data_IF_008934228696
#
_entry.id   IF_008934228696
#
_cell.length_a   1.000
_cell.length_b   1.000
_cell.length_c   1.000
_cell.angle_alpha   90.00
_cell.angle_beta   90.00
_cell.angle_gamma   90.00
#
_symmetry.space_group_name_H-M   'P 1'
#
loop_
_entity.id
_entity.type
_entity.pdbx_description
1 polymer ?
#
# COMPACT_ATOMS: atom_id res chain seq x y z
N UNK A 1 -14.93 -10.76 35.07
CA UNK A 1 -14.09 -11.03 34.15
C UNK A 1 -13.88 -11.70 33.62
N UNK A 2 -14.26 -11.70 31.54
CA UNK A 2 -13.73 -12.55 30.60
C UNK A 2 -11.72 -12.59 30.81
N UNK A 3 -11.50 -13.52 30.36
CA UNK A 3 -10.25 -14.23 30.72
C UNK A 3 -10.01 -14.58 29.21
N UNK A 4 -9.37 -14.18 28.52
CA UNK A 4 -8.12 -14.81 27.25
C UNK A 4 -6.69 -14.68 27.27
N UNK A 5 -6.81 -15.83 26.13
CA UNK A 5 -4.62 -15.98 25.94
C UNK A 5 -4.44 -15.25 25.36
N UNK A 6 -4.94 -14.30 24.04
CA UNK A 6 -4.27 -13.23 22.79
C UNK A 6 -5.34 -12.50 23.25
N UNK A 7 -5.27 -11.52 23.45
CA UNK A 7 -6.68 -9.91 23.13
C UNK A 7 -5.68 -8.98 22.00
N UNK A 8 -6.61 -8.60 20.73
CA UNK A 8 -5.89 -8.00 19.47
C UNK A 8 -6.42 -6.87 19.64
N UNK A 9 -5.80 -5.62 20.00
CA UNK A 9 -7.14 -4.30 19.18
C UNK A 9 -6.35 -4.16 17.64
N UNK A 10 -8.06 -3.83 17.38
CA UNK A 10 -7.33 -3.13 16.09
C UNK A 10 -8.06 -4.46 15.30
N UNK A 11 -8.94 -4.38 14.14
CA UNK A 11 -9.12 -5.54 13.11
C UNK A 11 -8.78 -5.27 11.61
N UNK A 12 -7.41 -4.77 11.53
CA UNK A 12 -6.84 -4.19 9.89
C UNK A 12 -6.47 -5.62 9.48
N UNK A 13 -5.74 -5.62 8.31
CA UNK A 13 -5.15 -6.84 8.01
C UNK A 13 -3.76 -7.77 8.98
N UNK A 14 -3.07 -7.05 10.08
CA UNK A 14 -2.41 -7.82 10.17
C UNK A 14 -3.14 -8.10 12.02
N UNK A 15 -4.39 -7.41 12.23
CA UNK A 15 -5.37 -7.76 13.54
C UNK A 15 -5.81 -9.11 13.25
N UNK A 16 -6.39 -9.24 11.48
CA UNK A 16 -7.30 -10.48 12.20
C UNK A 16 -6.44 -11.38 11.45
N UNK A 17 -5.25 -11.36 11.04
CA UNK A 17 -4.68 -12.23 10.14
C UNK A 17 -4.16 -12.98 11.68
N UNK A 18 -3.82 -12.16 12.63
CA UNK A 18 -3.11 -12.90 14.17
C UNK A 18 -4.56 -13.19 14.94
N UNK A 19 -5.09 -13.00 14.52
CA UNK A 19 -6.81 -13.45 15.54
C UNK A 19 -6.60 -14.85 14.69
N UNK A 20 -6.95 -15.07 13.37
CA UNK A 20 -7.30 -16.33 12.86
C UNK A 20 -6.05 -17.07 13.43
N UNK A 21 -4.93 -16.86 12.95
CA UNK A 21 -3.62 -17.70 13.58
C UNK A 21 -4.14 -18.25 14.87
N UNK A 22 -4.14 -17.44 15.38
CA UNK A 22 -4.06 -17.52 17.24
C UNK A 22 -5.55 -18.81 17.26
N UNK A 23 -6.30 -18.49 16.86
CA UNK A 23 -7.76 -19.40 17.11
C UNK A 23 -7.28 -20.97 16.39
N UNK A 24 -6.49 -21.17 15.06
CA UNK A 24 -5.43 -22.15 14.72
C UNK A 24 -4.90 -22.75 15.30
N UNK A 25 -4.07 -21.96 16.16
CA UNK A 25 -3.31 -22.75 16.96
C UNK A 25 -3.92 -22.71 18.38
N UNK A 26 -5.32 -22.82 18.23
CA UNK A 26 -6.02 -22.97 19.77
C UNK A 26 -5.93 -22.10 20.68
N UNK A 27 -5.61 -21.37 20.79
CA UNK A 27 -5.25 -19.89 21.91
C UNK A 27 -7.13 -19.26 21.94
N UNK A 28 -7.48 -19.00 23.25
CA UNK A 28 -8.77 -18.68 23.37
C UNK A 28 -8.39 -16.96 22.96
N UNK A 29 -9.23 -16.53 21.99
CA UNK A 29 -8.70 -15.05 21.46
C UNK A 29 -10.02 -14.45 21.02
N UNK A 30 -9.43 -12.91 21.69
CA UNK A 30 -10.63 -11.93 21.23
C UNK A 30 -10.07 -10.97 20.98
N UNK A 31 -10.39 -10.47 20.04
CA UNK A 31 -10.78 -9.34 18.88
C UNK A 31 -11.36 -8.21 19.33
N UNK A 32 -10.39 -6.82 19.38
CA UNK A 32 -11.44 -5.71 19.74
C UNK A 32 -11.47 -4.74 18.66
N UNK A 33 -12.78 -4.26 17.75
CA UNK A 33 -12.57 -3.20 16.86
C UNK A 33 -13.59 -2.22 17.48
N UNK A 34 -13.25 -1.13 16.57
CA UNK A 34 -14.12 0.23 17.54
C UNK A 34 -15.45 0.63 16.42
N UNK A 35 -15.11 0.13 14.77
CA UNK A 35 -16.00 0.20 13.71
C UNK A 35 -17.32 -0.84 14.00
N UNK A 36 -18.24 -1.15 13.16
CA UNK A 36 -19.02 -2.24 12.75
C UNK A 36 -18.74 -2.97 12.05
N UNK A 37 -17.29 -2.50 11.06
CA UNK A 37 -16.84 -3.80 10.53
C UNK A 37 -15.47 -4.09 10.19
N UNK A 38 -14.93 -5.67 10.05
CA UNK A 38 -13.48 -5.45 10.64
C UNK A 38 -13.18 -5.10 8.74
N UNK A 39 -11.74 -5.88 9.51
CA UNK A 39 -10.80 -5.64 7.76
C UNK A 39 -10.05 -4.23 7.77
N UNK A 40 -10.35 -3.49 9.08
CA UNK A 40 -9.63 -1.81 9.82
C UNK A 40 -9.20 -0.91 7.69
N UNK A 41 -8.48 -0.08 7.62
CA UNK A 41 -8.37 0.78 7.24
C UNK A 41 -8.67 0.06 5.13
N UNK A 42 -7.53 -1.28 5.22
CA UNK A 42 -7.20 -1.57 4.01
C UNK A 42 -8.36 -2.32 3.47
N UNK A 43 -9.31 -2.98 4.01
CA UNK A 43 -10.63 -3.33 3.29
C UNK A 43 -11.87 -2.07 3.52
N UNK A 44 -12.11 -1.22 4.16
CA UNK A 44 -12.85 -0.54 4.03
C UNK A 44 -12.72 0.65 3.31
N UNK A 45 -11.64 1.36 3.57
CA UNK A 45 -11.33 3.19 3.39
C UNK A 45 -9.47 2.88 2.00
N UNK A 46 -9.38 1.87 2.08
CA UNK A 46 -7.71 1.73 1.58
C UNK A 46 -7.71 0.79 0.27
N UNK A 47 -7.20 -0.38 0.78
CA UNK A 47 -6.70 -1.10 -0.35
C UNK A 47 -7.81 -1.89 -1.51
N UNK A 48 -8.82 -2.60 -0.53
CA UNK A 48 -10.05 -3.04 -1.47
C UNK A 48 -10.51 -1.55 -1.99
N UNK A 49 -11.36 -0.97 -1.88
CA UNK A 49 -12.15 0.65 -2.63
C UNK A 49 -11.29 0.74 -3.67
N UNK A 50 -9.68 1.03 -3.35
CA UNK A 50 -9.09 1.80 -4.54
C UNK A 50 -8.80 1.01 -5.30
N UNK A 51 -8.90 -0.35 -5.23
CA UNK A 51 -8.72 -1.54 -6.62
C UNK A 51 -9.33 -1.64 -7.21
N UNK A 52 -10.59 -1.48 -6.74
CA UNK A 52 -11.97 -1.67 -6.82
C UNK A 52 -12.62 -0.53 -8.13
N UNK A 53 -11.66 0.74 -7.76
CA UNK A 53 -11.97 1.71 -8.72
C UNK A 53 -11.19 1.89 -9.28
N UNK A 54 -9.76 1.70 -9.33
CA UNK A 54 -8.76 1.21 -10.60
C UNK A 54 -9.36 0.30 -11.56
N UNK A 55 -9.54 -0.67 -11.26
CA UNK A 55 -10.09 -1.19 -11.74
C UNK A 55 -11.27 -1.09 -12.98
N UNK A 56 -12.62 -0.82 -12.24
CA UNK A 56 -13.44 -0.41 -12.95
C UNK A 56 -13.18 1.08 -14.08
N UNK A 57 -12.61 2.28 -13.71
CA UNK A 57 -12.10 2.96 -14.12
C UNK A 57 -11.43 2.49 -15.71
N UNK A 58 -10.50 1.62 -15.48
CA UNK A 58 -9.13 1.10 -16.38
C UNK A 58 -10.28 0.24 -17.30
N UNK A 59 -11.36 -0.09 -16.81
CA UNK A 59 -12.05 -0.48 -18.08
C UNK A 59 -12.88 0.37 -19.02
N UNK A 60 -13.58 1.73 -18.10
CA UNK A 60 -14.27 2.50 -18.95
C UNK A 60 -12.57 2.83 -19.57
N UNK A 61 -11.71 3.50 -19.41
CA UNK A 61 -10.73 3.90 -19.78
C UNK A 61 -10.11 3.06 -21.70
N UNK A 62 -9.89 2.07 -21.23
CA UNK A 62 -10.31 0.79 -22.54
C UNK A 62 -11.38 0.59 -23.27
N UNK A 63 -12.48 0.68 -23.09
CA UNK A 63 -13.60 0.95 -23.69
C UNK A 63 -13.71 2.26 -24.33
N UNK A 64 -13.15 3.38 -23.75
CA UNK A 64 -13.15 4.91 -24.86
C UNK A 64 -12.09 4.75 -25.80
N UNK A 65 -10.70 4.33 -25.50
CA UNK A 65 -9.49 4.37 -26.38
C UNK A 65 -8.85 3.15 -26.95
N UNK A 66 -9.10 2.22 -26.44
CA UNK A 66 -8.87 0.77 -26.84
C UNK A 66 -9.22 -0.26 -28.05
N UNK A 67 -10.50 -0.44 -27.56
CA UNK A 67 -11.43 -1.10 -28.38
C UNK A 67 -11.08 -1.15 -29.69
N UNK A 68 -11.25 -0.24 -30.52
CA UNK A 68 -11.18 0.30 -32.12
C UNK A 68 -9.57 -0.40 -31.92
N UNK A 69 -8.88 -0.64 -31.92
CA UNK A 69 -7.39 -1.30 -32.41
C UNK A 69 -7.97 -2.90 -31.81
N UNK A 70 -8.30 -3.02 -31.18
CA UNK A 70 -9.03 -4.70 -31.38
C UNK A 70 -9.76 -5.10 -32.18
N UNK A 71 -10.52 -3.96 -33.08
CA UNK A 71 -11.11 -4.52 -33.67
C UNK A 71 -12.98 -4.54 -33.71
N UNK A 72 -12.82 -3.39 -32.44
CA UNK A 72 -14.52 -3.95 -31.67
C UNK A 72 -14.61 -2.79 -31.73
N UNK A 73 -15.81 -2.39 -32.75
CA UNK A 73 -16.35 -1.11 -32.76
C UNK A 73 -17.85 -0.86 -31.94
N UNK A 74 -17.88 -0.04 -31.32
CA UNK A 74 -19.00 0.45 -30.00
C UNK A 74 -20.32 0.81 -31.03
N UNK A 75 -21.27 0.66 -31.49
CA UNK A 75 -22.42 1.44 -31.60
C UNK A 75 -23.70 2.02 -30.36
N UNK A 76 -23.05 3.27 -30.41
CA UNK A 76 -23.88 3.49 -29.83
C UNK A 76 -22.33 4.98 -28.31
N UNK A 77 -23.11 6.29 -27.53
CA UNK A 77 -22.20 6.87 -26.82
C UNK A 77 -21.39 5.79 -25.37
N UNK A 78 -20.51 5.79 -25.02
CA UNK A 78 -20.45 5.13 -23.94
C UNK A 78 -20.33 6.09 -22.65
N UNK A 79 -21.03 6.38 -21.75
CA UNK A 79 -21.70 7.01 -20.61
C UNK A 79 -21.29 6.65 -18.93
N UNK A 80 -20.29 7.44 -18.22
CA UNK A 80 -19.90 6.77 -16.87
C UNK A 80 -21.18 6.92 -16.16
N UNK A 81 -21.68 5.75 -15.34
CA UNK A 81 -22.38 5.96 -14.64
C UNK A 81 -21.72 5.97 -13.29
N UNK A 82 -21.20 6.82 -12.21
CA UNK A 82 -20.27 6.91 -11.19
C UNK A 82 -21.11 6.57 -10.31
N UNK A 83 -22.45 7.00 -10.02
CA UNK A 83 -23.26 6.43 -8.44
C UNK A 83 -22.82 4.91 -8.74
N UNK A 84 -23.54 4.26 -9.65
CA UNK A 84 -22.72 2.41 -9.83
C UNK A 84 -21.16 2.06 -9.50
N UNK A 85 -20.88 2.40 -10.00
CA UNK A 85 -19.33 2.46 -9.91
C UNK A 85 -18.75 2.57 -8.38
N UNK A 86 -19.39 3.60 -7.74
CA UNK A 86 -19.49 3.87 -6.28
C UNK A 86 -20.14 2.40 -5.26
N UNK A 87 -21.44 2.62 -6.03
CA UNK A 87 -22.04 1.40 -5.67
C UNK A 87 -21.22 -0.10 -5.83
N UNK A 88 -20.74 -0.37 -7.06
CA UNK A 88 -19.93 -1.95 -6.78
C UNK A 88 -18.39 -2.08 -5.71
N UNK A 89 -17.87 -0.74 -5.97
CA UNK A 89 -16.66 -0.66 -4.83
C UNK A 89 -17.38 -0.84 -3.67
N UNK A 90 -18.78 -0.24 -3.38
CA UNK A 90 -19.42 -0.54 -1.81
C UNK A 90 -19.80 -1.81 -1.61
N UNK A 91 -20.19 -2.67 -2.63
CA UNK A 91 -20.56 -4.45 -2.95
C UNK A 91 -19.02 -4.93 -2.77
N UNK A 92 -17.88 -4.58 -2.89
CA UNK A 92 -16.65 -5.42 -2.95
C UNK A 92 -16.08 -5.30 -1.90
N UNK A 93 -16.77 -4.31 -1.13
CA UNK A 93 -16.00 -3.95 0.17
C UNK A 93 -16.65 -4.79 1.16
N UNK A 94 -18.23 -4.54 1.38
CA UNK A 94 -19.00 -5.41 2.61
C UNK A 94 -18.62 -6.77 1.97
N UNK A 95 -18.61 -7.04 0.60
CA UNK A 95 -18.47 -8.60 0.39
C UNK A 95 -17.29 -8.88 1.18
N UNK A 96 -16.01 -8.60 0.99
CA UNK A 96 -14.77 -8.73 1.79
C UNK A 96 -14.97 -8.67 3.23
N UNK A 97 -15.38 -7.68 3.86
CA UNK A 97 -15.41 -7.32 5.66
C UNK A 97 -16.18 -8.57 5.80
N UNK A 98 -17.48 -9.07 5.29
CA UNK A 98 -18.26 -10.34 5.88
C UNK A 98 -17.16 -11.50 5.44
N UNK A 99 -16.37 -12.11 4.77
CA UNK A 99 -15.75 -12.64 4.65
C UNK A 99 -15.09 -12.88 5.73
N UNK A 100 -14.32 -11.26 5.98
CA UNK A 100 -13.57 -11.48 7.61
C UNK A 100 -14.50 -11.87 8.41
N UNK A 101 -15.36 -11.03 8.66
CA UNK A 101 -16.50 -11.83 9.82
C UNK A 101 -16.75 -13.48 9.75
N UNK A 102 -16.65 -13.92 8.72
CA UNK A 102 -17.13 -15.44 8.53
C UNK A 102 -15.90 -16.11 9.21
N UNK A 103 -15.05 -15.84 8.95
CA UNK A 103 -12.97 -16.19 9.43
C UNK A 103 -13.11 -16.23 10.64
N UNK A 104 -13.47 -15.36 11.50
CA UNK A 104 -13.65 -14.64 13.38
C UNK A 104 -14.30 -16.28 13.55
N UNK A 105 -16.19 -16.03 13.26
CA UNK A 105 -16.33 -17.06 13.42
C UNK A 105 -16.00 -18.85 13.63
N UNK A 106 -15.45 -18.76 12.50
CA UNK A 106 -14.59 -20.45 12.14
C UNK A 106 -13.56 -20.60 12.97
N UNK A 107 -12.84 -19.52 13.08
CA UNK A 107 -11.74 -19.79 14.34
C UNK A 107 -12.02 -19.60 15.81
N UNK A 108 -13.45 -19.27 16.08
CA UNK A 108 -13.59 -19.02 17.47
C UNK A 108 -13.22 -17.85 18.24
N UNK A 109 -12.86 -16.69 17.07
CA UNK A 109 -12.51 -15.52 18.15
C UNK A 109 -13.46 -14.78 18.30
N UNK A 110 -13.66 -14.47 19.19
CA UNK A 110 -14.76 -13.30 20.37
C UNK A 110 -14.68 -12.24 19.79
N UNK A 111 -15.09 -11.34 19.08
CA UNK A 111 -15.18 -10.03 18.83
C UNK A 111 -15.95 -9.04 19.64
N UNK A 112 -15.48 -8.00 20.13
CA UNK A 112 -15.76 -7.24 20.95
C UNK A 112 -15.53 -5.69 19.84
N UNK A 113 -17.36 -5.05 19.61
CA UNK A 113 -17.25 -3.73 19.00
C UNK A 113 -17.40 -2.54 19.88
N UNK A 114 -16.34 -1.84 19.94
CA UNK A 114 -15.64 -0.82 21.09
C UNK A 114 -14.36 -0.30 20.99
N UNK A 115 -14.13 1.09 21.69
CA UNK A 115 -12.72 1.15 21.61
C UNK A 115 -12.35 0.51 22.53
N UNK A 116 -10.62 -0.20 22.49
CA UNK A 116 -10.29 -1.14 23.38
C UNK A 116 -9.06 -0.08 23.99
N UNK A 117 -9.18 0.21 25.38
CA UNK A 117 -8.06 0.67 26.14
C UNK A 117 -7.68 -0.04 27.33
N UNK A 118 -6.05 0.45 27.49
CA UNK A 118 -5.33 -0.28 28.74
C UNK A 118 -5.86 0.32 29.55
N UNK A 119 -6.24 -0.40 30.80
CA UNK A 119 -6.16 0.01 32.41
C UNK A 119 -4.88 -0.46 33.48
N UNK A 120 -4.55 -1.43 32.80
CA UNK A 120 -3.26 -2.40 33.31
C UNK A 120 -2.66 -3.25 32.17
N UNK A 121 -1.22 -4.05 32.33
CA UNK A 121 -0.56 -4.75 31.38
C UNK A 121 -1.65 -5.96 31.01
N UNK A 122 -2.38 -6.27 31.50
CA UNK A 122 -3.34 -7.05 31.57
C UNK A 122 -4.23 -7.06 31.30
N UNK A 123 -5.22 -5.73 31.51
CA UNK A 123 -6.59 -5.72 31.66
C UNK A 123 -6.93 -4.09 30.26
N UNK A 124 -7.85 -4.76 29.76
CA UNK A 124 -8.27 -4.06 28.70
C UNK A 124 -9.75 -4.20 28.80
N UNK A 125 -10.06 -2.70 28.94
CA UNK A 125 -11.22 -1.52 28.58
C UNK A 125 -11.75 -1.48 27.39
N UNK A 126 -13.18 -2.10 27.12
CA UNK A 126 -13.95 -1.66 25.84
C UNK A 126 -15.23 -0.67 26.00
N UNK A 127 -15.39 0.50 25.51
CA UNK A 127 -16.34 1.34 25.72
C UNK A 127 -16.63 1.34 24.65
N UNK A 128 -17.74 0.91 24.34
CA UNK A 128 -18.92 0.63 23.22
C UNK A 128 -19.66 1.92 22.61
N UNK A 129 -19.95 2.20 21.45
CA UNK A 129 -20.77 3.26 20.99
C UNK A 129 -21.88 4.49 22.10
N UNK A 130 -22.89 3.41 22.50
CA UNK A 130 -23.64 3.54 23.84
C UNK A 130 -22.84 4.17 25.24
N UNK A 131 -21.47 3.89 25.17
CA UNK A 131 -20.47 4.16 26.40
C UNK A 131 -21.01 2.96 27.00
N UNK A 132 -21.11 1.69 27.01
CA UNK A 132 -20.88 1.11 28.04
C UNK A 132 -19.71 0.43 27.97
N UNK A 133 -19.43 0.32 29.35
CA UNK A 133 -18.22 -0.55 29.64
C UNK A 133 -18.12 -1.46 30.10
N UNK A 134 -16.86 -2.27 29.15
CA UNK A 134 -17.22 -4.02 29.43
C UNK A 134 -15.29 -3.97 29.86
N UNK A 135 -14.78 -4.78 30.84
CA UNK A 135 -13.42 -5.32 31.10
C UNK A 135 -12.71 -6.36 31.03
N UNK A 136 -11.89 -6.74 30.05
CA UNK A 136 -11.28 -8.43 29.89
C UNK A 136 -10.35 -8.18 30.31
N UNK A 137 -9.66 -9.55 30.73
CA UNK A 137 -7.91 -9.79 31.16
C UNK A 137 -7.29 -10.18 30.00
N UNK A 138 -6.50 -10.27 29.51
CA UNK A 138 -5.36 -10.66 28.91
C UNK A 138 -4.16 -11.03 29.23
N UNK A 139 -3.67 -12.54 28.90
CA UNK A 139 -2.73 -13.08 28.91
C UNK A 139 -1.74 -12.18 28.13
N UNK A 140 -1.91 -12.22 26.96
CA UNK A 140 -1.06 -11.49 26.15
C UNK A 140 -1.60 -10.52 25.27
N UNK A 141 -1.20 -9.57 24.87
CA UNK A 141 -1.79 -8.43 23.77
C UNK A 141 -1.24 -7.93 22.49
N UNK A 142 -1.83 -7.68 21.73
CA UNK A 142 -1.21 -7.10 20.47
C UNK A 142 -2.30 -5.89 20.11
N UNK A 143 -1.26 -5.07 19.90
CA UNK A 143 -1.59 -3.85 19.69
C UNK A 143 -1.74 -3.64 18.35
N UNK A 144 -2.99 -3.59 17.23
CA UNK A 144 -2.73 -3.78 15.93
C UNK A 144 -3.75 -3.28 15.44
N UNK A 145 -3.81 -1.31 15.94
CA UNK A 145 -4.41 -0.12 15.62
C UNK A 145 -4.05 0.45 14.17
N UNK A 146 -2.97 0.24 13.74
CA UNK A 146 -2.54 0.53 12.32
C UNK A 146 -2.36 2.47 11.99
N UNK A 147 -3.38 2.77 11.32
CA UNK A 147 -2.31 4.41 10.82
C UNK A 147 -3.79 5.12 10.38
N UNK A 148 -3.67 6.20 10.81
CA UNK A 148 -4.45 7.33 9.86
C UNK A 148 -3.28 8.16 9.04
N UNK A 149 -4.73 8.89 7.68
CA UNK A 149 -4.14 10.12 6.72
C UNK A 149 -2.93 11.00 7.72
N UNK A 150 -1.73 11.16 6.87
CA UNK A 150 -1.35 12.62 7.89
C UNK A 150 -1.58 13.90 7.28
N UNK A 151 -1.37 14.61 7.84
CA UNK A 151 -1.94 16.15 7.14
C UNK A 151 -0.83 17.37 7.55
N UNK A 152 -0.80 18.43 6.57
CA UNK A 152 0.58 18.87 7.11
C UNK A 152 -0.27 19.79 7.97
N UNK A 153 0.01 20.82 9.66
CA UNK A 153 -0.50 21.49 10.07
C UNK A 153 -0.80 22.97 9.77
N UNK A 154 -1.26 23.16 8.62
CA UNK A 154 -1.47 24.19 8.26
C UNK A 154 -2.41 23.97 7.07
N UNK A 155 -2.69 22.87 6.92
CA UNK A 155 -4.06 21.99 5.61
C UNK A 155 -5.01 21.75 6.55
N UNK A 156 -6.20 22.84 6.61
CA UNK A 156 -7.14 22.27 7.23
C UNK A 156 -8.03 21.58 6.12
N UNK A 157 -8.56 20.12 7.03
CA UNK A 157 -9.17 19.06 5.73
C UNK A 157 -10.84 19.33 5.97
N UNK A 158 -11.36 19.77 5.28
CA UNK A 158 -13.11 20.28 5.50
C UNK A 158 -13.64 18.87 4.94
N UNK A 159 -13.02 17.84 4.29
CA UNK A 159 -13.75 16.77 3.72
C UNK A 159 -14.64 16.80 2.32
N UNK A 160 -14.62 17.92 2.06
CA UNK A 160 -15.76 18.31 1.17
C UNK A 160 -15.19 18.66 -0.20
N UNK A 161 -13.94 19.69 0.15
CA UNK A 161 -12.76 19.69 -1.34
C UNK A 161 -11.45 19.60 -1.01
N UNK A 162 -11.08 19.93 0.43
CA UNK A 162 -9.43 19.85 0.72
C UNK A 162 -10.06 18.22 1.93
N UNK A 163 -9.52 17.16 0.73
CA UNK A 163 -9.66 16.05 1.41
C UNK A 163 -8.96 14.82 1.49
N UNK A 164 -8.92 13.66 2.37
CA UNK A 164 -8.20 12.53 1.92
C UNK A 164 -8.47 11.36 1.31
N UNK A 165 -7.86 10.83 1.01
CA UNK A 165 -8.05 9.08 0.84
C UNK A 165 -9.32 8.68 0.49
N UNK A 166 -9.84 9.10 2.23
CA UNK A 166 -11.23 8.49 2.56
C UNK A 166 -12.46 9.16 2.02
N UNK A 167 -12.31 10.31 2.01
CA UNK A 167 -13.19 11.28 1.05
C UNK A 167 -13.06 10.60 -0.54
N UNK A 168 -12.21 11.10 -1.08
CA UNK A 168 -11.84 10.28 -2.53
C UNK A 168 -12.09 9.36 -3.16
N UNK A 169 -12.12 8.29 -1.93
CA UNK A 169 -12.85 6.54 -2.59
C UNK A 169 -14.58 6.84 -2.50
N UNK A 170 -14.87 7.85 -2.49
CA UNK A 170 -16.94 8.15 -2.46
C UNK A 170 -17.19 9.69 -2.87
N UNK A 171 -16.23 10.15 -4.19
CA UNK A 171 -17.21 11.28 -4.35
C UNK A 171 -18.08 11.29 -5.03
N UNK A 172 -18.97 12.04 -5.15
CA UNK A 172 -20.54 12.31 -5.62
C UNK A 172 -20.38 12.41 -7.31
N UNK A 173 -19.10 13.42 -7.57
CA UNK A 173 -18.87 13.71 -8.99
C UNK A 173 -17.80 13.95 -9.48
N UNK A 174 -17.45 13.93 -10.78
CA UNK A 174 -15.80 13.78 -11.13
C UNK A 174 -15.31 14.69 -10.73
N UNK A 175 -14.29 15.27 -10.25
CA UNK A 175 -13.50 16.88 -10.11
C UNK A 175 -13.36 16.91 -11.62
N UNK A 176 -13.57 18.33 -11.88
CA UNK A 176 -12.46 19.00 -13.35
C UNK A 176 -11.84 19.12 -13.31
N UNK A 177 -11.08 19.47 -11.89
CA UNK A 177 -9.13 19.63 -12.11
C UNK A 177 -9.25 18.80 -9.97
N UNK A 178 -8.36 18.23 -10.24
CA UNK A 178 -8.15 17.34 -8.63
C UNK A 178 -6.63 18.00 -8.92
N UNK A 179 -5.82 18.44 -7.91
CA UNK A 179 -5.04 19.13 -7.40
C UNK A 179 -4.46 17.82 -5.91
N UNK A 180 -3.52 17.25 -6.58
CA UNK A 180 -2.77 15.71 -5.45
C UNK A 180 -1.57 16.71 -4.61
N UNK A 181 -1.77 16.45 -3.31
CA UNK A 181 -0.15 16.98 -2.34
C UNK A 181 -0.02 15.92 -2.25
N UNK A 182 1.51 15.34 -2.26
CA UNK A 182 2.02 14.09 -2.43
C UNK A 182 2.03 12.95 -3.24
N UNK A 183 3.48 12.89 -4.18
CA UNK A 183 3.77 11.94 -5.28
C UNK A 183 3.97 10.65 -4.64
N UNK A 184 3.21 10.20 -3.67
CA UNK A 184 3.57 8.73 -3.17
C UNK A 184 1.90 8.07 -3.89
N UNK A 185 2.17 6.55 -3.38
CA UNK A 185 1.58 5.70 -4.04
C UNK A 185 -0.20 6.13 -3.96
N UNK A 186 -0.91 6.57 -2.82
CA UNK A 186 -2.11 6.76 -2.83
C UNK A 186 -2.35 7.44 -3.23
N UNK A 187 -1.31 8.82 -4.05
CA UNK A 187 -2.39 10.01 -4.62
C UNK A 187 -2.01 9.50 -5.99
N UNK A 188 -1.34 9.05 -6.00
CA UNK A 188 -0.89 8.69 -7.87
C UNK A 188 -2.20 8.10 -8.05
N UNK A 189 -2.29 6.22 -7.47
CA UNK A 189 -3.56 5.77 -7.74
C UNK A 189 -4.75 6.26 -7.74
N UNK A 190 -5.08 6.85 -6.27
CA UNK A 190 -6.46 8.00 -6.54
C UNK A 190 -6.50 9.28 -8.20
N UNK A 191 -5.50 9.62 -7.88
CA UNK A 191 -5.14 10.51 -9.27
C UNK A 191 -5.65 9.99 -10.94
N UNK A 192 -4.84 8.32 -10.64
CA UNK A 192 -5.33 8.17 -12.00
C UNK A 192 -6.79 7.67 -12.04
N UNK A 193 -7.05 7.37 -10.75
CA UNK A 193 -8.66 6.88 -11.21
C UNK A 193 -9.75 8.00 -11.53
N UNK A 194 -9.28 9.49 -11.10
CA UNK A 194 -10.08 10.49 -11.81
C UNK A 194 -9.61 10.95 -12.86
N UNK A 195 -8.22 10.56 -13.52
CA UNK A 195 -7.85 10.87 -14.74
C UNK A 195 -8.56 10.10 -15.61
N UNK A 196 -8.84 9.29 -15.22
CA UNK A 196 -10.00 8.08 -16.03
C UNK A 196 -10.95 8.22 -16.38
N UNK A 197 -11.41 8.69 -15.35
CA UNK A 197 -13.17 9.37 -16.08
C UNK A 197 -13.09 10.68 -16.00
N UNK A 198 -11.83 11.72 -16.72
CA UNK A 198 -12.14 13.01 -17.45
C UNK A 198 -11.52 13.80 -16.59
N UNK A 199 -11.28 13.74 -15.75
CA UNK A 199 -10.77 14.98 -14.37
C UNK A 199 -8.97 15.33 -14.85
N UNK A 200 -8.93 16.64 -14.74
CA UNK A 200 -7.35 17.20 -15.13
C UNK A 200 -6.82 16.72 -14.07
N UNK A 201 -5.62 16.30 -13.75
CA UNK A 201 -5.03 15.75 -12.63
C UNK A 201 -3.48 16.57 -12.43
N UNK A 202 -3.26 17.76 -11.17
CA UNK A 202 -2.08 18.02 -10.79
C UNK A 202 -1.50 17.31 -9.75
N UNK A 203 0.09 17.13 -9.55
CA UNK A 203 0.45 15.96 -8.48
C UNK A 203 1.51 16.95 -7.84
N UNK A 204 1.57 17.87 -6.93
CA UNK A 204 2.68 18.48 -6.59
C UNK A 204 3.55 17.72 -5.27
N UNK A 205 4.64 17.92 -5.49
CA UNK A 205 5.73 16.81 -4.92
C UNK A 205 6.54 17.31 -4.18
N UNK A 206 7.04 16.82 -2.60
CA UNK A 206 8.34 17.77 -2.45
C UNK A 206 9.29 17.36 -2.40
N UNK A 207 9.71 16.06 -2.91
CA UNK A 207 10.90 15.06 -3.47
C UNK A 207 11.24 15.29 -4.63
N UNK A 208 12.14 15.40 -5.68
CA UNK A 208 12.45 15.59 -6.78
C UNK A 208 11.47 14.47 -7.64
N UNK A 209 11.46 13.11 -7.30
CA UNK A 209 10.56 12.51 -8.01
C UNK A 209 9.59 12.04 -7.28
N UNK A 210 8.47 11.06 -8.17
CA UNK A 210 7.71 10.45 -7.24
C UNK A 210 7.97 9.32 -6.76
N UNK A 211 7.19 8.40 -6.05
CA UNK A 211 7.05 7.43 -5.48
C UNK A 211 8.93 7.22 -5.25
N UNK A 212 9.45 8.29 -3.63
CA UNK A 212 10.52 8.36 -3.69
C UNK A 212 11.12 7.11 -3.06
N UNK A 213 10.17 6.50 -2.35
CA UNK A 213 11.10 5.43 -1.34
C UNK A 213 11.64 3.96 -2.32
N UNK A 214 11.13 4.09 -3.63
CA UNK A 214 11.24 2.41 -4.90
C UNK A 214 12.72 3.26 -5.45
N UNK A 215 13.13 2.32 -6.44
CA UNK A 215 13.87 2.51 -7.18
C UNK A 215 13.70 4.16 -7.96
N UNK A 216 14.81 5.12 -8.33
CA UNK A 216 14.50 6.53 -8.98
C UNK A 216 14.19 5.96 -10.56
N UNK A 217 14.74 4.62 -11.12
CA UNK A 217 14.61 4.50 -12.75
C UNK A 217 13.10 4.45 -13.14
N UNK A 218 12.12 3.35 -11.83
CA UNK A 218 10.70 3.15 -11.46
C UNK A 218 9.97 4.52 -11.59
N UNK A 219 10.28 5.80 -10.92
CA UNK A 219 10.16 6.97 -10.60
C UNK A 219 9.66 7.72 -12.18
N UNK A 220 11.18 7.67 -12.81
CA UNK A 220 11.10 8.26 -13.67
C UNK A 220 10.31 7.72 -14.82
N UNK A 221 10.54 6.73 -15.24
CA UNK A 221 9.60 6.20 -15.86
C UNK A 221 8.11 5.90 -15.65
N UNK A 222 7.61 6.11 -14.70
CA UNK A 222 6.14 6.49 -14.31
C UNK A 222 5.85 7.63 -14.56
N UNK A 223 6.69 8.59 -14.28
CA UNK A 223 5.97 9.74 -14.44
C UNK A 223 6.06 10.27 -15.66
N UNK A 224 7.25 9.56 -16.97
CA UNK A 224 6.96 9.58 -18.00
C UNK A 224 5.74 9.03 -18.80
N UNK A 225 4.96 7.90 -18.00
CA UNK A 225 4.23 7.27 -18.97
C UNK A 225 3.31 8.50 -18.13
N UNK A 226 2.89 8.70 -17.06
CA UNK A 226 1.66 9.22 -16.51
C UNK A 226 1.64 10.38 -17.12
N UNK A 227 2.43 11.10 -17.56
CA UNK A 227 2.48 12.74 -18.41
C UNK A 227 2.10 12.63 -19.86
N UNK A 228 1.88 11.97 -20.61
CA UNK A 228 1.14 10.93 -21.82
C UNK A 228 -0.24 11.01 -21.65
N UNK A 229 -0.33 10.28 -20.00
CA UNK A 229 -1.92 10.22 -19.75
C UNK A 229 -2.22 11.54 -18.93
N UNK A 230 -2.17 12.06 -19.06
CA UNK A 230 -2.17 13.78 -18.81
C UNK A 230 -2.32 14.52 -17.72
N UNK A 231 -1.33 13.87 -17.01
CA UNK A 231 -0.87 13.88 -15.51
C UNK A 231 0.11 15.39 -15.77
N UNK A 232 -0.04 16.57 -15.23
CA UNK A 232 0.87 17.42 -14.71
C UNK A 232 1.48 17.23 -13.19
N UNK A 233 2.94 17.09 -13.31
CA UNK A 233 3.99 16.90 -11.95
C UNK A 233 4.74 18.27 -11.67
N UNK A 234 4.69 18.51 -10.16
CA UNK A 234 5.26 19.61 -9.75
C UNK A 234 6.01 18.72 -8.55
N UNK A 235 7.35 18.61 -8.74
CA UNK A 235 8.32 17.56 -8.11
C UNK A 235 9.16 18.64 -7.39
N UNK A 236 9.48 18.66 -6.43
CA UNK A 236 10.85 19.67 -5.90
C UNK A 236 10.14 21.16 -5.31
N UNK A 237 8.46 20.89 -4.95
CA UNK A 237 7.80 22.00 -4.64
C UNK A 237 7.54 22.09 -3.49
N UNK A 238 7.29 22.64 -2.06
CA UNK A 238 6.86 22.73 -1.36
C UNK A 238 5.74 23.07 -1.06
N UNK A 239 4.46 22.82 -0.69
CA UNK A 239 3.38 23.65 -0.63
C UNK A 239 2.98 24.47 1.03
N UNK A 240 2.60 25.35 0.43
CA UNK A 240 2.71 26.53 1.65
C UNK A 240 1.64 26.42 2.12
N UNK A 241 0.15 26.14 1.29
CA UNK A 241 -0.84 26.83 1.95
C UNK A 241 -1.85 26.28 1.30
N UNK A 242 -3.03 25.99 1.60
CA UNK A 242 -4.34 25.68 0.86
C UNK A 242 -5.26 26.13 1.30
N UNK A 243 -6.18 27.00 0.33
CA UNK A 243 -6.99 27.97 0.37
C UNK A 243 -8.66 27.32 -0.32
N UNK A 244 -9.91 27.09 0.46
CA UNK A 244 -10.83 27.00 -0.41
C UNK A 244 -12.02 28.00 -0.20
N UNK A 245 -12.53 28.88 -1.78
CA UNK A 245 -13.59 30.27 -1.86
C UNK A 245 -14.37 29.14 -2.71
N UNK A 246 -15.56 28.66 -1.86
CA UNK A 246 -16.59 28.40 -2.39
C UNK A 246 -16.23 26.88 -2.89
N UNK A 247 -16.91 26.76 -4.77
CA UNK A 247 -16.24 25.27 -5.00
C UNK A 247 -14.86 25.67 -5.71
N UNK A 248 -13.85 26.17 -5.29
CA UNK A 248 -12.50 26.46 -5.63
C UNK A 248 -12.05 26.36 -4.35
N UNK A 249 -10.45 25.44 -4.79
CA UNK A 249 -9.26 25.93 -3.70
C UNK A 249 -7.93 25.40 -4.72
N UNK A 250 -7.61 26.68 -4.02
CA UNK A 250 -6.31 27.32 -4.22
C UNK A 250 -4.79 26.72 -3.59
N UNK A 251 -4.01 26.03 -4.07
CA UNK A 251 -2.92 25.38 -3.09
C UNK A 251 -1.71 26.45 -4.04
N UNK A 252 -0.84 26.73 -3.28
CA UNK A 252 0.44 27.60 -3.18
C UNK A 252 1.46 26.71 -3.14
N UNK A 253 2.52 26.84 -3.43
CA UNK A 253 4.38 25.87 -3.54
C UNK A 253 5.05 26.89 -3.68
N UNK A 254 6.25 26.37 -3.39
CA UNK A 254 7.76 27.27 -3.54
C UNK A 254 8.69 26.21 -4.10
N UNK A 255 9.14 26.51 -5.01
CA UNK A 255 10.37 25.67 -5.44
C UNK A 255 11.59 26.32 -4.36
N UNK A 256 12.58 25.45 -4.63
CA UNK A 256 13.73 25.61 -3.66
C UNK A 256 14.30 27.08 -4.04
N UNK A 257 13.85 27.67 -4.99
CA UNK A 257 14.76 28.85 -5.50
C UNK A 257 13.84 29.71 -5.28
N UNK A 258 12.69 29.52 -4.66
CA UNK A 258 11.54 30.68 -4.14
C UNK A 258 10.35 30.77 -4.99
N UNK A 259 10.50 30.31 -6.36
CA UNK A 259 9.48 30.97 -7.20
C UNK A 259 8.47 30.28 -6.82
N UNK A 260 7.45 31.23 -7.03
CA UNK A 260 5.58 30.68 -6.82
C UNK A 260 5.02 29.88 -7.65
N UNK A 261 4.53 28.93 -7.16
CA UNK A 261 3.12 28.26 -8.15
C UNK A 261 1.55 28.37 -7.56
N UNK A 262 1.15 28.58 -7.86
CA UNK A 262 -0.65 28.87 -7.40
C UNK A 262 -1.05 27.84 -8.52
N UNK A 263 -1.92 26.83 -7.83
CA UNK A 263 -2.83 26.12 -8.16
C UNK A 263 -4.27 26.28 -8.19
N UNK A 264 -5.39 26.36 -9.24
CA UNK A 264 -6.26 26.26 -8.99
C UNK A 264 -7.23 25.15 -9.69
N UNK A 265 -8.08 24.37 -8.66
CA UNK A 265 -9.06 23.31 -8.64
C UNK A 265 -10.37 23.35 -8.14
N UNK A 266 -11.10 22.32 -8.17
CA UNK A 266 -12.14 22.26 -7.56
C UNK A 266 -11.96 20.95 -6.57
N UNK A 267 -11.16 20.29 -6.02
CA UNK A 267 -10.39 19.04 -5.32
C UNK A 267 -8.77 19.16 -5.07
N UNK A 268 -9.14 19.50 -4.14
CA UNK A 268 -7.78 18.99 -3.23
C UNK A 268 -7.27 17.29 -2.64
N UNK A 269 -6.81 16.81 -3.02
CA UNK A 269 -6.22 15.43 -2.38
C UNK A 269 -4.73 15.60 -1.19
N UNK A 270 -5.19 15.47 -0.49
CA UNK A 270 -3.76 15.57 0.57
C UNK A 270 -3.43 14.05 0.43
N UNK A 271 -2.25 13.51 0.17
CA UNK A 271 -2.06 12.29 0.31
C UNK A 271 -0.43 12.31 0.48
N UNK A 272 0.43 13.38 1.38
CA UNK A 272 1.25 13.12 2.12
C UNK A 272 1.94 12.21 3.35
N UNK A 273 1.36 10.73 3.22
CA UNK A 273 1.59 10.04 4.12
C UNK A 273 0.79 9.55 4.76
N UNK A 274 1.17 8.64 6.00
CA UNK A 274 0.33 8.46 6.89
C UNK A 274 0.99 8.29 8.25
N UNK A 275 0.17 8.48 9.65
CA UNK A 275 1.05 8.50 11.13
C UNK A 275 -0.05 7.42 11.39
N UNK A 276 1.02 6.40 12.57
CA UNK A 276 0.49 5.46 13.56
C UNK A 276 -0.73 6.15 14.42
N UNK A 277 -1.32 5.52 14.87
CA UNK A 277 -2.76 5.36 15.33
C UNK A 277 -2.72 4.69 16.47
N UNK A 278 -2.44 5.69 18.03
CA UNK A 278 -2.39 5.01 18.93
C UNK A 278 -3.18 5.63 20.21
N UNK A 279 -3.99 6.70 19.81
CA UNK A 279 -5.67 7.45 19.96
C UNK A 279 -5.60 6.77 21.02
N UNK A 280 -6.30 6.95 22.28
CA UNK A 280 -7.38 6.06 22.72
C UNK A 280 -6.69 5.06 23.70
N UNK A 281 -5.84 4.52 23.36
CA UNK A 281 -5.17 3.19 23.99
C UNK A 281 -4.70 3.41 25.30
N UNK A 282 -4.50 4.46 25.77
CA UNK A 282 -4.01 4.63 27.06
C UNK A 282 -2.98 3.81 27.12
N UNK A 283 -1.80 4.16 26.70
CA UNK A 283 -1.05 3.36 26.59
C UNK A 283 0.05 3.16 27.95
N UNK A 284 0.14 4.56 28.46
CA UNK A 284 0.49 4.89 29.70
C UNK A 284 0.14 3.64 30.79
N UNK A 285 -1.10 3.90 30.94
CA UNK A 285 -1.36 2.67 32.14
C UNK A 285 -1.31 1.81 32.14
N UNK A 286 -0.43 0.74 30.90
CA UNK A 286 0.55 -0.21 30.59
C UNK A 286 1.53 -0.34 30.59
N UNK A 287 2.23 1.38 30.29
CA UNK A 287 4.10 1.36 30.37
C UNK A 287 4.28 1.35 29.09
N UNK A 288 3.39 1.15 28.29
CA UNK A 288 4.30 0.92 26.92
C UNK A 288 4.78 2.18 26.35
N UNK A 289 5.78 2.32 25.81
CA UNK A 289 6.67 3.06 25.06
C UNK A 289 6.24 3.75 24.11
N UNK A 290 6.38 4.99 23.13
CA UNK A 290 6.63 5.08 21.74
C UNK A 290 7.26 6.39 22.00
N UNK A 291 7.65 6.10 20.50
CA UNK A 291 8.74 7.11 19.82
C UNK A 291 8.44 8.66 19.56
N UNK A 292 9.28 9.09 19.03
CA UNK A 292 9.26 10.58 18.73
C UNK A 292 8.34 11.35 17.48
N UNK A 293 8.20 9.70 16.59
CA UNK A 293 7.12 9.43 15.73
C UNK A 293 5.54 9.26 16.32
N UNK A 294 5.56 8.78 17.33
CA UNK A 294 4.35 7.86 18.08
C UNK A 294 4.21 6.72 17.77
N UNK A 295 5.11 6.32 17.13
CA UNK A 295 5.47 4.35 17.06
C UNK A 295 5.73 4.00 18.78
N UNK A 296 4.73 2.92 18.28
CA UNK A 296 4.65 1.44 19.95
C UNK A 296 6.25 1.26 19.55
N UNK A 297 7.07 1.39 20.33
CA UNK A 297 8.46 1.27 20.47
C UNK A 297 8.64 -0.48 20.62
N UNK A 298 8.85 -1.77 19.66
CA UNK A 298 9.30 -2.85 19.60
C UNK A 298 10.64 -3.23 19.00
N UNK A 299 10.95 -4.83 20.21
CA UNK A 299 11.91 -5.18 19.65
C UNK A 299 12.34 -6.07 18.31
N UNK A 300 12.97 -6.79 17.92
CA UNK A 300 12.89 -7.58 16.93
C UNK A 300 11.92 -8.57 16.69
N UNK A 301 11.46 -9.11 17.61
CA UNK A 301 10.66 -10.16 17.79
C UNK A 301 9.23 -9.31 18.08
N UNK A 302 8.76 -7.84 17.89
CA UNK A 302 7.49 -7.19 17.98
C UNK A 302 7.11 -7.17 19.24
N UNK A 303 7.81 -7.35 20.13
CA UNK A 303 7.42 -6.75 21.58
C UNK A 303 7.91 -5.92 22.44
N UNK A 304 7.38 -5.55 22.85
CA UNK A 304 7.61 -3.82 23.74
C UNK A 304 8.54 -4.13 24.35
N UNK A 305 8.61 -2.77 25.20
CA UNK A 305 8.94 -2.85 26.86
C UNK A 305 8.19 -3.83 27.97
N UNK A 306 6.99 -3.83 28.03
CA UNK A 306 6.03 -4.38 28.62
C UNK A 306 6.00 -6.33 28.19
N UNK A 307 6.71 -7.07 28.92
CA UNK A 307 6.82 -8.41 28.39
C UNK A 307 5.99 -9.05 27.44
N UNK A 308 4.67 -8.96 28.39
CA UNK A 308 3.19 -9.50 27.64
C UNK A 308 2.83 -8.93 26.65
N UNK A 309 3.07 -7.55 25.80
CA UNK A 309 2.38 -6.66 24.97
C UNK A 309 3.17 -6.72 24.25
N UNK A 310 2.68 -7.32 22.80
CA UNK A 310 3.23 -7.24 20.99
C UNK A 310 2.29 -6.07 20.22
N UNK A 311 3.14 -5.55 19.28
CA UNK A 311 2.91 -4.09 18.62
C UNK A 311 3.44 -5.08 16.64
N UNK A 312 2.36 -4.94 16.06
CA UNK A 312 2.35 -5.21 14.39
C UNK A 312 1.67 -3.98 14.06
N UNK A 313 1.97 -3.99 12.40
CA UNK A 313 1.59 -2.80 11.57
C UNK A 313 2.77 -1.79 11.32
N UNK A 314 1.13 -0.84 11.20
CA UNK A 314 1.70 0.41 10.84
C UNK A 314 1.99 1.26 12.31
N UNK A 315 1.35 0.86 13.16
CA UNK A 315 1.69 1.04 14.81
C UNK A 315 3.23 0.98 15.04
N UNK A 316 3.53 0.16 14.19
CA UNK A 316 5.08 0.22 14.71
C UNK A 316 6.26 0.76 13.07
N UNK A 317 7.75 0.59 13.61
CA UNK A 317 8.68 0.70 12.86
C UNK A 317 8.18 -0.08 11.20
N UNK A 318 8.75 0.57 10.13
CA UNK A 318 8.91 -0.17 8.98
C UNK A 318 7.48 0.45 7.81
N UNK A 319 7.63 -0.23 6.79
CA UNK A 319 6.90 0.00 5.82
C UNK A 319 5.24 0.20 6.32
N UNK A 320 4.56 1.03 5.89
CA UNK A 320 2.65 1.14 6.61
C UNK A 320 2.33 -0.30 4.83
N UNK A 321 2.75 -1.30 5.02
CA UNK A 321 1.76 -2.34 4.38
C UNK A 321 0.86 -3.36 5.02
N UNK A 322 -0.34 -3.60 4.04
CA UNK A 322 -0.99 -4.88 4.50
C UNK A 322 -0.33 -6.05 5.01
N UNK A 323 0.22 -6.53 3.85
CA UNK A 323 0.94 -7.97 3.56
C UNK A 323 2.30 -8.18 4.98
N UNK A 324 3.34 -6.82 5.12
CA UNK A 324 3.67 -6.65 6.37
C UNK A 324 3.08 -6.83 7.96
N UNK A 325 2.03 -6.11 7.45
CA UNK A 325 1.10 -6.27 9.06
C UNK A 325 0.69 -7.59 9.34
N UNK A 326 0.45 -8.58 8.29
CA UNK A 326 -0.21 -9.84 8.09
C UNK A 326 0.93 -10.86 8.63
N UNK A 327 2.14 -11.80 7.96
CA UNK A 327 2.99 -11.60 8.46
C UNK A 327 3.58 -11.36 9.93
N UNK A 328 4.07 -9.74 10.27
CA UNK A 328 4.19 -9.57 11.73
C UNK A 328 3.08 -9.89 12.50
N UNK A 329 1.71 -10.49 11.94
CA UNK A 329 0.60 -11.41 13.07
C UNK A 329 1.16 -12.84 13.12
N UNK A 330 0.92 -13.39 12.04
CA UNK A 330 1.18 -14.66 12.48
C UNK A 330 2.76 -14.76 12.91
N UNK A 331 3.58 -14.02 12.58
CA UNK A 331 5.27 -14.21 13.25
C UNK A 331 4.62 -14.09 14.91
N UNK A 332 4.09 -13.15 15.48
CA UNK A 332 3.99 -12.99 17.21
C UNK A 332 3.68 -14.26 17.38
N UNK A 333 1.94 -14.39 16.86
CA UNK A 333 1.24 -15.25 17.11
C UNK A 333 1.97 -17.08 17.17
N UNK A 334 2.51 -16.94 16.36
CA UNK A 334 3.70 -18.02 16.15
C UNK A 334 4.59 -18.20 17.38
N UNK A 335 5.42 -17.56 17.30
CA UNK A 335 6.07 -17.39 18.80
C UNK A 335 5.62 -17.34 20.05
N UNK A 336 4.74 -16.84 20.06
CA UNK A 336 3.88 -17.08 21.68
C UNK A 336 3.11 -19.04 21.85
N UNK A 337 3.53 -19.39 20.44
CA UNK A 337 3.44 -20.79 20.68
C UNK A 337 4.13 -21.76 20.50
N UNK A 338 6.15 -20.86 20.50
CA UNK A 338 7.06 -21.69 20.75
C UNK A 338 7.49 -21.95 19.54
N UNK A 339 7.20 -21.64 18.28
CA UNK A 339 7.58 -21.47 16.91
C UNK A 339 8.61 -20.76 16.75
N UNK A 340 9.95 -20.81 15.95
CA UNK A 340 10.59 -19.84 15.61
C UNK A 340 10.53 -19.24 14.32
N UNK A 341 9.42 -18.53 13.44
CA UNK A 341 9.24 -17.96 12.34
C UNK A 341 10.69 -16.70 12.41
N UNK A 342 10.52 -16.43 11.26
CA UNK A 342 11.24 -15.47 10.93
C UNK A 342 10.54 -14.18 10.01
N UNK A 343 11.30 -13.66 9.40
CA UNK A 343 10.69 -12.19 8.06
C UNK A 343 12.10 -11.24 8.19
N UNK A 344 12.52 -11.21 6.45
CA UNK A 344 13.05 -10.63 6.17
C UNK A 344 12.47 -9.18 5.48
N UNK A 345 12.41 -8.52 6.33
CA UNK A 345 12.06 -7.05 5.91
C UNK A 345 12.84 -6.68 4.61
N UNK A 346 13.67 -7.04 3.99
CA UNK A 346 14.31 -6.32 2.97
C UNK A 346 13.54 -7.52 1.74
N UNK A 347 12.80 -8.50 2.09
CA UNK A 347 11.66 -9.04 1.07
C UNK A 347 10.32 -8.66 1.12
N UNK A 348 9.81 -7.58 1.61
CA UNK A 348 8.64 -7.47 1.54
C UNK A 348 8.28 -6.36 0.43
N UNK A 349 7.63 -6.65 -0.85
CA UNK A 349 8.06 -5.83 -1.56
C UNK A 349 6.36 -4.74 -1.72
N UNK A 350 7.28 -3.98 -2.52
CA UNK A 350 6.24 -2.51 -2.48
C UNK A 350 5.10 -2.49 -3.81
N UNK A 351 4.05 -1.96 -3.63
CA UNK A 351 3.43 -2.05 -4.87
C UNK A 351 2.97 -0.87 -5.21
N UNK A 352 2.66 -0.61 -6.27
CA UNK A 352 2.04 0.78 -7.19
C UNK A 352 0.68 0.19 -8.14
N UNK A 353 -0.69 0.55 -7.87
CA UNK A 353 -1.60 -0.03 -9.11
C UNK A 353 -1.55 0.71 -10.26
N UNK A 354 -1.31 1.51 -10.45
CA UNK A 354 -1.40 2.55 -11.31
C UNK A 354 -1.06 2.09 -12.92
N UNK A 355 -1.44 2.32 -13.79
CA UNK A 355 -1.56 1.56 -14.90
C UNK A 355 -0.39 2.59 -15.89
N UNK A 356 1.18 1.78 -16.34
CA UNK A 356 1.57 0.41 -15.68
C UNK A 356 1.32 0.57 -14.18
N UNK A 357 1.27 -0.73 -13.67
CA UNK A 357 2.11 -0.99 -12.44
C UNK A 357 2.84 -0.39 -12.20
N UNK A 358 3.55 -0.59 -10.96
CA UNK A 358 5.40 -0.87 -10.42
C UNK A 358 5.26 -1.53 -8.94
N UNK A 359 6.24 -2.48 -9.13
CA UNK A 359 6.64 -3.21 -8.50
C UNK A 359 8.23 -3.50 -7.99
N UNK A 360 8.34 -3.37 -6.28
CA UNK A 360 9.91 -3.49 -6.12
C UNK A 360 9.89 -4.44 -4.67
N UNK A 361 11.18 -5.25 -4.98
CA UNK A 361 12.07 -5.73 -3.75
C UNK A 361 13.26 -5.49 -3.38
N UNK A 362 13.95 -6.00 -2.56
CA UNK A 362 15.10 -5.65 -2.32
C UNK A 362 15.50 -4.03 -2.15
N UNK A 363 16.83 -4.20 -2.39
CA UNK A 363 17.25 -2.80 -2.32
C UNK A 363 17.15 -1.94 -3.90
N UNK A 364 17.49 -0.92 -3.54
CA UNK A 364 17.36 0.13 -5.06
C UNK A 364 19.03 0.22 -4.94
N UNK A 365 18.89 0.98 -6.67
CA UNK A 365 20.72 1.14 -6.66
C UNK A 365 21.07 2.04 -5.91
N UNK A 366 19.81 3.38 -5.74
CA UNK A 366 20.78 4.48 -4.41
C UNK A 366 20.78 3.31 -3.27
N UNK A 367 20.18 3.04 -2.88
CA UNK A 367 20.47 1.82 -1.28
C UNK A 367 21.78 1.38 -1.77
N UNK A 368 22.18 0.14 -2.98
CA UNK A 368 23.25 -0.17 -3.16
C UNK A 368 24.80 0.84 -3.03
N UNK A 369 24.62 1.83 -3.54
CA UNK A 369 25.24 3.17 -3.85
C UNK A 369 25.82 3.46 -2.38
N UNK A 370 25.05 3.93 -1.77
CA UNK A 370 24.95 4.36 -0.57
C UNK A 370 25.80 3.36 0.26
N UNK A 371 25.10 2.31 0.65
CA UNK A 371 25.93 1.11 1.50
C UNK A 371 27.68 0.82 0.73
N UNK A 372 27.99 1.32 -0.62
CA UNK A 372 29.16 0.82 -0.87
C UNK A 372 29.26 -0.84 -1.94
N UNK A 373 28.07 -1.19 -1.87
CA UNK A 373 27.82 -2.46 -2.35
C UNK A 373 28.32 -2.43 -3.71
N UNK A 374 28.88 -3.53 -4.48
CA UNK A 374 29.40 -3.43 -5.67
C UNK A 374 28.12 -4.72 -6.21
N UNK A 375 27.56 -4.40 -7.33
CA UNK A 375 26.49 -4.52 -7.62
C UNK A 375 26.64 -4.46 -9.64
N UNK A 376 26.02 -5.20 -10.64
CA UNK A 376 25.60 -5.53 -11.72
C UNK A 376 24.32 -5.17 -12.08
N UNK A 377 23.62 -4.63 -13.66
CA UNK A 377 22.49 -4.51 -13.45
C UNK A 377 22.08 -4.83 -14.77
N UNK A 378 20.95 -6.17 -14.89
CA UNK A 378 20.37 -6.29 -15.95
C UNK A 378 18.63 -5.31 -15.97
N UNK A 379 18.66 -4.99 -16.88
CA UNK A 379 17.58 -5.01 -17.93
C UNK A 379 16.93 -4.79 -18.83
N UNK A 380 15.22 -4.93 -18.96
CA UNK A 380 14.68 -5.72 -20.14
C UNK A 380 13.77 -4.71 -20.38
N UNK A 381 13.06 -4.59 -21.40
CA UNK A 381 12.10 -3.61 -21.99
C UNK A 381 10.70 -4.36 -22.64
N UNK A 382 9.60 -3.96 -21.76
CA UNK A 382 8.57 -4.86 -22.55
C UNK A 382 8.01 -4.79 -23.23
N UNK A 383 8.48 -3.56 -24.17
CA UNK A 383 8.01 -3.41 -25.87
C UNK A 383 8.68 -4.26 -27.12
N UNK A 384 9.99 -5.23 -26.10
CA UNK A 384 10.63 -6.46 -27.00
C UNK A 384 10.12 -7.88 -26.86
N UNK A 385 9.10 -7.69 -25.74
CA UNK A 385 8.63 -8.86 -25.52
C UNK A 385 6.88 -9.19 -25.99
N UNK A 386 6.90 -10.63 -26.82
CA UNK A 386 5.91 -11.01 -27.65
C UNK A 386 4.52 -10.52 -27.20
N UNK A 387 4.19 -10.98 -25.92
CA UNK A 387 3.38 -10.93 -25.14
C UNK A 387 2.75 -9.80 -24.23
N UNK A 388 3.82 -8.54 -24.47
CA UNK A 388 3.20 -7.22 -23.93
C UNK A 388 2.89 -6.72 -25.62
N UNK A 389 3.05 -6.98 -26.62
CA UNK A 389 2.99 -6.42 -27.93
C UNK A 389 1.72 -7.11 -28.28
N UNK A 390 1.15 -8.25 -27.98
CA UNK A 390 -0.20 -8.78 -28.22
C UNK A 390 -1.06 -8.46 -27.21
N UNK A 391 -1.26 -7.71 -25.88
CA UNK A 391 -1.58 -7.26 -25.23
C UNK A 391 -1.53 -5.65 -25.52
N UNK A 392 -0.74 -4.97 -26.14
CA UNK A 392 -0.87 -3.20 -26.27
C UNK A 392 -0.05 -3.20 -24.93
N UNK A 393 0.48 -3.72 -23.40
CA UNK A 393 0.81 -3.12 -22.33
C UNK A 393 2.41 -3.16 -22.91
N UNK A 394 2.72 -2.26 -23.54
CA UNK A 394 4.63 -2.40 -24.25
C UNK A 394 5.32 -1.58 -23.24
N UNK A 395 4.14 -0.57 -21.99
CA UNK A 395 5.47 0.06 -21.18
C UNK A 395 6.24 0.15 -20.14
N UNK A 396 7.41 0.19 -19.77
CA UNK A 396 8.12 0.25 -19.10
C UNK A 396 9.09 -1.28 -19.14
N UNK A 397 9.33 -1.80 -17.96
CA UNK A 397 10.87 -2.73 -17.93
C UNK A 397 10.83 -3.25 -16.82
N UNK A 398 11.35 -4.72 -16.96
CA UNK A 398 12.26 -5.20 -15.40
C UNK A 398 13.86 -4.84 -15.21
N UNK A 399 14.51 -4.50 -14.16
CA UNK A 399 15.30 -4.47 -13.73
C UNK A 399 15.73 -5.36 -12.42
N UNK A 400 16.83 -6.05 -12.38
CA UNK A 400 17.63 -6.70 -11.85
C UNK A 400 19.15 -6.34 -11.60
N UNK A 401 18.95 -6.16 -10.30
CA UNK A 401 20.42 -6.10 -9.46
C UNK A 401 21.19 -6.77 -8.45
N UNK A 402 22.12 -7.30 -9.41
CA UNK A 402 22.53 -8.47 -8.88
C UNK A 402 24.28 -8.17 -8.15
N UNK A 403 24.60 -8.64 -7.05
CA UNK A 403 25.99 -8.47 -6.43
C UNK A 403 27.03 -9.35 -7.35
N UNK A 404 28.38 -8.32 -7.57
CA UNK A 404 29.30 -8.89 -8.75
C UNK A 404 30.53 -10.19 -8.46
N UNK A 405 30.07 -10.62 -7.30
CA UNK A 405 30.92 -11.70 -6.87
C UNK A 405 30.53 -13.02 -6.88
N UNK A 406 29.10 -12.60 -5.88
CA UNK A 406 28.24 -14.06 -5.42
C UNK A 406 27.04 -14.20 -6.64
N UNK A 407 26.64 -13.13 -7.72
CA UNK A 407 25.53 -13.49 -8.51
C UNK A 407 24.09 -13.37 -7.72
N UNK A 408 24.51 -13.39 -6.34
CA UNK A 408 23.23 -13.07 -5.77
C UNK A 408 22.36 -11.82 -6.02
N UNK A 409 20.90 -12.23 -5.97
CA UNK A 409 19.80 -10.94 -6.55
C UNK A 409 19.68 -10.41 -4.92
N UNK A 410 19.88 -8.82 -5.29
CA UNK A 410 19.83 -7.84 -4.18
C UNK A 410 18.79 -7.06 -4.41
N UNK A 411 17.98 -7.05 -5.61
CA UNK A 411 16.58 -5.95 -5.77
C UNK A 411 16.30 -6.49 -7.10
N UNK A 412 14.73 -6.22 -7.36
CA UNK A 412 14.12 -6.53 -8.30
C UNK A 412 12.97 -5.31 -8.53
N UNK A 413 12.82 -4.77 -9.48
CA UNK A 413 12.06 -3.49 -9.99
C UNK A 413 11.71 -3.47 -11.13
N UNK A 414 10.45 -3.37 -11.40
CA UNK A 414 9.53 -3.59 -12.00
C UNK A 414 7.92 -2.69 -12.31
N UNK A 415 8.14 -2.09 -13.47
CA UNK A 415 7.24 -1.29 -14.02
C UNK A 415 6.97 -1.56 -15.19
N UNK A 416 5.05 -1.75 -15.19
CA UNK A 416 4.69 -2.39 -16.61
C UNK A 416 3.47 -3.00 -16.17
N UNK A 417 2.50 -3.74 -17.26
CA UNK A 417 1.28 -4.59 -17.02
C UNK A 417 1.91 -6.33 -15.84
N UNK A 418 1.17 -6.02 -14.83
CA UNK A 418 0.90 -7.13 -13.99
C UNK A 418 2.18 -7.11 -13.12
N UNK A 419 2.59 -6.02 -12.93
CA UNK A 419 4.54 -5.83 -12.11
C UNK A 419 4.01 -6.77 -10.90
N UNK A 420 2.55 -6.37 -9.98
CA UNK A 420 2.05 -6.48 -9.07
C UNK A 420 2.10 -8.25 -8.57
N UNK A 421 1.97 -8.67 -9.54
CA UNK A 421 1.69 -10.54 -10.01
C UNK A 421 3.00 -11.17 -9.93
N UNK A 422 3.63 -10.62 -10.68
CA UNK A 422 5.44 -10.80 -11.24
C UNK A 422 6.18 -10.93 -9.98
N UNK A 423 6.15 -9.53 -9.17
CA UNK A 423 7.22 -9.43 -7.97
C UNK A 423 7.32 -10.80 -7.35
N UNK A 424 6.03 -11.12 -6.93
CA UNK A 424 6.40 -12.72 -6.35
C UNK A 424 6.82 -13.87 -6.71
N UNK A 425 7.62 -13.70 -7.83
CA UNK A 425 8.36 -14.39 -8.46
C UNK A 425 9.95 -14.40 -8.00
N UNK A 426 10.38 -12.95 -7.78
CA UNK A 426 11.14 -12.45 -7.36
C UNK A 426 11.14 -12.51 -5.71
N UNK A 427 10.53 -11.76 -5.15
CA UNK A 427 10.65 -12.82 -3.46
C UNK A 427 10.68 -13.74 -3.66
N UNK A 428 10.33 -14.88 -4.51
CA UNK A 428 10.61 -16.34 -3.59
C UNK A 428 11.82 -16.46 -4.32
N UNK A 429 12.88 -15.95 -5.44
CA UNK A 429 14.18 -16.44 -5.71
C UNK A 429 15.02 -15.76 -4.65
N UNK A 430 14.78 -14.44 -4.08
CA UNK A 430 15.30 -13.65 -3.37
C UNK A 430 15.36 -14.63 -1.70
N UNK A 431 14.39 -14.91 -1.08
CA UNK A 431 14.13 -16.15 -0.21
C UNK A 431 14.91 -17.23 0.01
N UNK A 432 15.28 -17.67 -1.24
CA UNK A 432 15.96 -18.45 -1.42
C UNK A 432 17.41 -17.90 -1.79
N UNK A 433 17.49 -17.01 -1.51
CA UNK A 433 18.90 -16.70 -2.09
C UNK A 433 19.59 -16.74 -3.44
N UNK A 434 18.46 -16.95 -4.55
CA UNK A 434 19.08 -17.21 -5.90
C UNK A 434 20.15 -15.86 -6.57
N UNK A 435 20.76 -16.81 -7.45
CA UNK A 435 21.75 -15.74 -7.93
C UNK A 435 20.74 -15.56 -9.13
N UNK A 436 21.17 -14.18 -10.22
CA UNK A 436 20.50 -14.02 -11.46
C UNK A 436 21.04 -15.38 -12.50
N UNK A 437 21.80 -16.34 -12.46
CA UNK A 437 22.51 -16.99 -13.42
C UNK A 437 20.93 -18.25 -12.70
N UNK A 438 20.65 -18.14 -11.80
CA UNK A 438 19.96 -19.47 -11.29
C UNK A 438 17.99 -18.92 -11.76
N UNK A 439 17.80 -17.62 -12.06
CA UNK A 439 16.31 -17.54 -12.75
C UNK A 439 16.80 -17.05 -14.62
N UNK A 440 17.85 -16.88 -14.88
CA UNK A 440 18.40 -16.95 -15.93
C UNK A 440 18.00 -18.17 -17.09
N UNK A 441 18.16 -19.51 -16.12
CA UNK A 441 18.27 -21.00 -16.15
C UNK A 441 16.31 -21.34 -16.28
N UNK A 442 15.79 -20.88 -15.31
CA UNK A 442 14.60 -21.63 -15.16
C UNK A 442 13.49 -21.18 -16.71
N UNK A 443 12.63 -22.31 -16.87
CA UNK A 443 12.14 -22.42 -18.07
C UNK A 443 10.55 -21.37 -17.57
N UNK A 444 10.41 -20.12 -18.18
CA UNK A 444 9.39 -19.30 -18.51
C UNK A 444 8.42 -20.20 -19.72
N UNK A 445 7.25 -20.33 -19.12
CA UNK A 445 6.24 -20.04 -20.16
C UNK A 445 6.40 -18.76 -21.32
N UNK A 446 5.99 -19.35 -22.82
CA UNK A 446 5.98 -18.66 -23.79
C UNK A 446 4.46 -18.96 -24.45
N UNK A 447 3.91 -17.56 -24.44
CA UNK A 447 4.38 -16.10 -24.45
C UNK A 447 3.46 -15.40 -22.89
N UNK A 448 4.22 -15.35 -21.88
CA UNK A 448 4.43 -14.79 -20.61
C UNK A 448 4.90 -13.49 -20.69
N UNK A 449 4.47 -12.47 -19.88
CA UNK A 449 5.00 -11.65 -19.27
C UNK A 449 6.40 -11.43 -18.55
N UNK A 450 6.54 -12.39 -17.77
CA UNK A 450 7.35 -13.53 -16.61
C UNK A 450 8.60 -13.29 -17.41
N UNK A 451 8.75 -13.64 -18.78
CA UNK A 451 9.45 -13.82 -19.71
C UNK A 451 10.85 -12.87 -19.47
N UNK A 452 9.94 -11.68 -19.57
CA UNK A 452 11.01 -10.20 -18.74
C UNK A 452 11.87 -10.61 -17.74
N UNK A 453 11.75 -11.13 -16.49
CA UNK A 453 12.34 -11.18 -15.71
C UNK A 453 13.25 -12.10 -15.92
N UNK A 454 13.10 -13.16 -16.78
CA UNK A 454 14.56 -13.99 -17.24
C UNK A 454 15.28 -13.29 -18.13
N UNK A 455 15.05 -12.52 -19.18
CA UNK A 455 15.70 -11.70 -19.87
C UNK A 455 16.32 -10.34 -19.24
N UNK A 456 15.95 -9.88 -17.70
CA UNK A 456 16.44 -9.24 -17.02
C UNK A 456 17.44 -9.82 -16.22
N UNK A 457 17.16 -10.83 -15.93
CA UNK A 457 18.22 -11.60 -15.29
C UNK A 457 19.80 -12.43 -16.54
N UNK A 458 19.32 -12.33 -17.78
CA UNK A 458 20.16 -12.90 -18.73
C UNK A 458 21.44 -11.40 -19.10
N UNK A 459 20.33 -10.73 -18.79
CA UNK A 459 21.03 -8.72 -19.30
C UNK A 459 22.19 -9.26 -18.05
N UNK A 460 21.78 -9.34 -16.33
CA UNK A 460 22.25 -9.28 -15.67
C UNK A 460 23.34 -9.95 -15.42
N UNK A 461 23.62 -11.49 -16.43
CA UNK A 461 24.45 -11.93 -16.23
C UNK A 461 25.01 -12.22 -17.58
N UNK A 462 26.52 -11.60 -17.42
CA UNK A 462 26.88 -11.45 -19.11
C UNK A 462 26.43 -10.51 -20.23
N UNK A 463 25.47 -10.00 -19.97
CA UNK A 463 24.65 -9.37 -20.77
C UNK A 463 23.88 -10.07 -22.00
N UNK A 464 23.83 -11.49 -21.40
CA UNK A 464 23.55 -12.29 -22.31
C UNK A 464 21.81 -12.36 -22.93
N UNK A 465 20.92 -11.51 -22.83
CA UNK A 465 19.38 -11.34 -23.26
C UNK A 465 19.31 -11.66 -24.35
N UNK A 466 18.69 -12.11 -24.73
CA UNK A 466 18.22 -12.83 -26.36
C UNK A 466 17.34 -12.37 -27.53
N UNK A 467 16.22 -11.43 -26.39
CA UNK A 467 15.39 -10.47 -27.16
C UNK A 467 15.58 -9.00 -27.15
N UNK A 468 16.70 -8.48 -26.51
CA UNK A 468 16.82 -7.16 -26.25
C UNK A 468 17.46 -6.18 -27.66
#
# INVERSE_FOLDING_TARGET
MKTYDIVIIGSGPGGYVAAIRAGQLGFKTALVEKYNTLGGTCLNVGCIPSKALLDSSHHYEDTLKHLDAHGIELSGEVTLNLEKMIARKAAVVEQTCAGVKFLMDKNKVEVFTGVGSFVSPTQIKITAADATEQLIEAKYTIIATGSKPASLPFISLDKERVITSTEALKLKEVPKHLIVIGGGVIGLELGQVYSRLGAKVSVVEYTDSIIPTMDRGLGRELTKVLKKQGFDFYTGHQVKEVTREGATVTVKATTPKGEELSLQGDYCLVAVGRRPYTEGLNLEAAGVHKDDRGRVVVNDHLQTNVPNIYAIGDVVRGAMLAHKAEEEGVLVVEQLAGQKPHIDYNLIPGVVYTWPEVASVGKSEEQLKAEGVTYKVGQFAFRALGRARASMDTDGFVKILADTKTDEVLGVHIIGARAADMIAEAVTAMEFKASAEDIARISHAHPTFTEAVKEAALAATENRAIHA
#
